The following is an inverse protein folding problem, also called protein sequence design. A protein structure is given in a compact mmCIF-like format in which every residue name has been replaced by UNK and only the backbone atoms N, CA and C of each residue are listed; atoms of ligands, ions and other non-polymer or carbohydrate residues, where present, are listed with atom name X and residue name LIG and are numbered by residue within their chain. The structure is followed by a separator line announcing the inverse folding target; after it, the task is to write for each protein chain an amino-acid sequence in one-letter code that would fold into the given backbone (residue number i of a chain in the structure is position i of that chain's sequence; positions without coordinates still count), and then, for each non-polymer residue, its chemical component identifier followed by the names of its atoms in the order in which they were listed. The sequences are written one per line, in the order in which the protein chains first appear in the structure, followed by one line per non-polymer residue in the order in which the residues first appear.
data_IF_603137204461
#
_entry.id   IF_603137204461
#
_cell.length_a   1.000
_cell.length_b   1.000
_cell.length_c   1.000
_cell.angle_alpha   90.00
_cell.angle_beta   90.00
_cell.angle_gamma   90.00
#
_symmetry.space_group_name_H-M   'P 1'
#
loop_
_entity.id
_entity.type
_entity.pdbx_description
1 polymer ?
#
# COMPACT_ATOMS: atom_id res chain seq x y z
N UNK A 1 -8.73 4.58 -9.86
CA UNK A 1 -9.31 5.63 -8.61
C UNK A 1 -9.96 6.73 -8.97
N UNK A 2 -11.19 7.04 -8.14
CA UNK A 2 -12.18 7.76 -8.65
C UNK A 2 -12.09 9.12 -7.30
N UNK A 3 -10.60 9.58 -6.39
CA UNK A 3 -10.37 10.14 -4.90
C UNK A 3 -10.96 9.33 -4.10
N UNK A 4 -12.43 9.13 -3.74
CA UNK A 4 -13.26 8.58 -2.97
C UNK A 4 -13.82 7.26 -3.08
N UNK A 5 -14.04 6.84 -3.97
CA UNK A 5 -14.11 5.38 -4.79
C UNK A 5 -13.29 4.60 -5.78
N UNK A 6 -13.38 3.15 -5.98
CA UNK A 6 -13.01 2.32 -6.52
C UNK A 6 -14.25 2.42 -7.62
N UNK A 7 -13.78 2.41 -8.75
CA UNK A 7 -14.64 2.51 -10.13
C UNK A 7 -14.76 1.20 -11.06
N UNK A 8 -15.04 0.53 -10.91
CA UNK A 8 -15.10 -0.80 -11.90
C UNK A 8 -15.84 -0.72 -12.92
N UNK A 9 -15.13 -0.72 -14.30
CA UNK A 9 -15.41 -0.70 -15.69
C UNK A 9 -15.20 -1.79 -16.44
N UNK A 10 -15.98 -2.43 -17.27
CA UNK A 10 -15.75 -3.45 -18.14
C UNK A 10 -15.32 -2.44 -19.47
N UNK A 11 -13.91 -2.86 -19.91
CA UNK A 11 -13.36 -2.77 -21.06
C UNK A 11 -12.74 -3.60 -22.42
N UNK A 12 -13.83 -4.80 -22.20
CA UNK A 12 -13.83 -5.67 -23.02
C UNK A 12 -14.25 -4.99 -24.26
N UNK A 13 -14.91 -4.28 -24.63
CA UNK A 13 -15.00 -3.46 -26.22
C UNK A 13 -14.71 -2.09 -25.70
N UNK A 14 -12.94 -1.66 -26.05
CA UNK A 14 -12.67 -0.43 -25.62
C UNK A 14 -13.13 0.64 -26.18
N UNK A 15 -13.88 0.33 -27.62
CA UNK A 15 -14.69 1.48 -27.87
C UNK A 15 -16.29 2.29 -27.08
N UNK A 16 -16.32 0.71 -26.52
CA UNK A 16 -17.69 1.43 -25.41
C UNK A 16 -17.49 0.57 -24.13
N UNK A 17 -16.66 1.01 -23.42
CA UNK A 17 -16.18 0.85 -21.89
C UNK A 17 -17.62 1.01 -21.35
N UNK A 18 -18.27 0.25 -20.29
CA UNK A 18 -19.40 0.32 -19.43
C UNK A 18 -18.97 0.18 -17.58
N UNK A 19 -19.89 1.06 -17.01
CA UNK A 19 -19.68 1.08 -15.57
C UNK A 19 -20.44 -0.89 -15.31
N UNK A 20 -19.77 -0.81 -14.38
CA UNK A 20 -20.07 -2.58 -13.33
C UNK A 20 -20.38 -1.89 -12.29
N UNK A 21 -19.64 -1.72 -11.19
CA UNK A 21 -19.81 -0.81 -9.90
C UNK A 21 -19.36 0.04 -9.30
N UNK A 22 -18.95 0.61 -8.25
CA UNK A 22 -18.05 1.28 -7.51
C UNK A 22 -18.11 0.22 -6.16
N UNK A 23 -16.92 0.91 -4.99
CA UNK A 23 -16.74 0.78 -3.82
C UNK A 23 -16.51 1.56 -3.23
N UNK A 24 -16.99 2.59 -1.84
CA UNK A 24 -16.75 3.45 -1.23
C UNK A 24 -16.89 3.21 0.31
N UNK A 25 -15.41 3.21 0.54
CA UNK A 25 -15.29 3.20 2.18
C UNK A 25 -15.53 4.62 2.80
N UNK A 26 -16.09 3.95 3.94
CA UNK A 26 -16.79 5.53 5.15
C UNK A 26 -15.61 6.35 5.40
N UNK A 27 -14.40 5.84 5.63
CA UNK A 27 -13.18 6.70 5.56
C UNK A 27 -12.14 7.12 4.80
N UNK A 28 -12.33 6.81 3.60
CA UNK A 28 -11.43 7.20 2.07
C UNK A 28 -11.43 8.69 1.84
N UNK A 29 -10.17 9.27 2.02
CA UNK A 29 -10.23 10.41 1.35
C UNK A 29 -9.37 10.39 0.02
N UNK A 30 -8.54 9.54 -0.03
CA UNK A 30 -8.11 9.78 -1.58
C UNK A 30 -7.54 8.05 -1.85
N UNK A 31 -8.47 7.41 -2.79
CA UNK A 31 -8.16 5.89 -3.20
C UNK A 31 -6.82 6.45 -3.99
N UNK A 32 -5.57 5.97 -4.12
CA UNK A 32 -4.84 6.33 -4.66
C UNK A 32 -4.29 5.42 -5.86
N UNK A 33 -4.10 4.71 -5.25
CA UNK A 33 -3.77 3.40 -6.30
C UNK A 33 -3.96 1.72 -5.67
N UNK A 34 -4.25 0.95 -6.49
CA UNK A 34 -4.42 -0.51 -5.94
C UNK A 34 -3.88 -1.67 -6.87
N UNK A 35 -3.90 -2.64 -6.42
CA UNK A 35 -3.14 -3.82 -6.88
C UNK A 35 -4.02 -4.94 -6.93
N UNK A 36 -4.14 -6.05 -7.75
CA UNK A 36 -4.87 -7.10 -7.67
C UNK A 36 -3.50 -8.09 -7.11
N UNK A 37 -4.29 -9.49 -6.46
CA UNK A 37 -3.91 -10.22 -5.74
C UNK A 37 -3.43 -11.57 -7.74
N UNK A 38 -2.41 -12.24 -7.35
CA UNK A 38 -2.37 -13.49 -8.63
C UNK A 38 -4.21 -14.04 -9.28
N UNK A 39 -4.71 -14.27 -8.39
CA UNK A 39 -6.03 -15.05 -8.49
C UNK A 39 -6.90 -14.09 -8.66
N UNK A 40 -6.83 -12.67 -8.50
CA UNK A 40 -7.76 -11.44 -9.36
C UNK A 40 -8.88 -11.37 -8.49
N UNK A 41 -8.83 -12.79 -7.18
CA UNK A 41 -9.77 -12.29 -6.23
C UNK A 41 -9.69 -11.41 -5.00
N UNK A 42 -8.38 -11.02 -4.63
CA UNK A 42 -8.58 -9.66 -3.42
C UNK A 42 -7.73 -8.54 -4.71
N UNK A 43 -8.53 -7.22 -4.18
CA UNK A 43 -7.62 -6.08 -4.48
C UNK A 43 -7.40 -5.35 -3.54
N UNK A 44 -5.86 -4.62 -3.12
CA UNK A 44 -5.57 -4.35 -2.30
C UNK A 44 -5.65 -2.23 -2.64
N UNK A 45 -6.23 -2.12 -1.94
CA UNK A 45 -6.34 -0.19 -2.31
C UNK A 45 -5.23 0.45 -1.14
N UNK A 46 -4.61 1.65 -1.55
CA UNK A 46 -3.96 2.01 -0.94
C UNK A 46 -5.12 3.71 -0.47
N UNK A 47 -5.17 4.50 0.39
CA UNK A 47 -5.67 5.55 0.81
C UNK A 47 -4.04 6.18 1.13
N UNK A 48 -3.92 7.60 0.36
CA UNK A 48 -3.05 8.13 0.28
C UNK A 48 -3.18 9.22 1.58
N UNK A 49 -4.43 9.96 2.01
CA UNK A 49 -4.71 11.05 2.76
C UNK A 49 -5.14 10.58 3.87
N UNK A 50 -5.99 9.97 4.23
CA UNK A 50 -6.57 9.22 5.21
C UNK A 50 -5.92 9.38 6.89
N UNK A 51 -4.53 8.82 7.02
CA UNK A 51 -3.69 9.37 7.82
C UNK A 51 -3.26 10.80 8.08
N UNK A 52 -3.65 11.49 7.29
CA UNK A 52 -3.13 13.28 7.32
C UNK A 52 -4.70 13.64 7.84
N UNK A 53 -6.03 13.47 7.71
CA UNK A 53 -6.83 13.94 7.47
C UNK A 53 -7.71 13.28 9.07
N UNK A 54 -7.29 12.08 9.12
CA UNK A 54 -8.13 11.28 10.46
C UNK A 54 -7.37 11.19 11.53
N UNK A 55 -5.62 11.45 11.06
CA UNK A 55 -4.78 11.00 11.93
C UNK A 55 -4.72 9.56 12.68
N UNK A 56 -5.45 9.21 11.44
CA UNK A 56 -4.92 7.13 11.85
C UNK A 56 -3.64 6.69 11.76
N UNK A 57 -3.41 5.89 11.84
CA UNK A 57 -1.64 4.83 11.16
C UNK A 57 -2.17 4.55 9.31
N UNK A 58 -1.28 4.31 8.93
CA UNK A 58 -1.78 3.82 7.43
C UNK A 58 -2.32 2.64 7.45
N UNK A 59 -3.40 2.36 6.21
CA UNK A 59 -4.14 1.60 6.46
C UNK A 59 -4.20 0.61 4.76
N UNK A 60 -4.03 -0.33 4.36
CA UNK A 60 -4.18 -1.30 2.91
C UNK A 60 -6.02 -1.60 3.15
N UNK A 61 -6.79 -1.01 2.38
CA UNK A 61 -8.14 -2.09 2.35
C UNK A 61 -7.89 -2.80 1.66
N UNK A 62 -8.97 -3.89 2.00
CA UNK A 62 -8.41 -5.25 0.69
C UNK A 62 -9.84 -5.34 0.47
N UNK A 63 -10.48 -5.27 -0.96
CA UNK A 63 -11.59 -5.52 -0.88
C UNK A 63 -11.43 -7.49 -1.54
N UNK A 64 -12.99 -8.12 -1.53
CA UNK A 64 -13.22 -9.59 -2.38
C UNK A 64 -13.77 -8.88 -3.48
N UNK A 65 -12.99 -9.07 -4.60
CA UNK A 65 -13.79 -9.13 -5.93
C UNK A 65 -14.28 -10.24 -6.68
N UNK A 66 -14.89 -11.27 -5.73
CA UNK A 66 -15.29 -12.47 -6.57
C UNK A 66 -15.96 -12.05 -7.34
N UNK A 67 -17.10 -11.04 -6.46
CA UNK A 67 -18.17 -11.05 -7.76
C UNK A 67 -18.08 -9.33 -7.85
N UNK A 68 -17.49 -8.63 -9.17
CA UNK A 68 -17.58 -7.81 -9.60
C UNK A 68 -18.80 -6.65 -9.59
N UNK A 69 -19.96 -7.43 -9.47
CA UNK A 69 -21.32 -6.59 -9.25
C UNK A 69 -21.85 -6.07 -8.60
N UNK A 70 -20.99 -6.65 -7.14
CA UNK A 70 -21.41 -6.24 -5.52
C UNK A 70 -19.75 -6.28 -4.82
N UNK A 71 -18.33 -5.77 -5.13
CA UNK A 71 -17.28 -5.66 -4.09
C UNK A 71 -17.81 -5.07 -2.93
N UNK A 72 -16.80 -6.19 -1.51
CA UNK A 72 -17.37 -5.96 -0.65
C UNK A 72 -15.96 -5.39 -0.01
N UNK A 73 -15.65 -5.12 1.26
CA UNK A 73 -14.51 -5.08 1.96
C UNK A 73 -14.16 -6.47 2.53
N UNK A 74 -13.24 -6.77 2.73
CA UNK A 74 -12.82 -8.27 3.11
C UNK A 74 -12.31 -8.65 4.48
N UNK A 75 -10.90 -7.24 4.17
CA UNK A 75 -10.33 -6.89 5.89
C UNK A 75 -9.37 -5.76 5.76
N UNK A 76 -9.01 -5.27 6.51
CA UNK A 76 -8.01 -4.26 6.55
C UNK A 76 -7.10 -4.49 7.17
N UNK A 77 -5.70 -4.30 6.32
CA UNK A 77 -4.33 -4.32 7.19
C UNK A 77 -3.98 -2.37 7.56
N UNK A 78 -3.97 -2.45 9.27
CA UNK A 78 -3.04 -1.41 9.97
C UNK A 78 -1.93 -1.25 10.01
N UNK A 79 -1.21 -0.69 9.76
CA UNK A 79 0.16 -0.91 9.95
C UNK A 79 0.32 -0.16 11.14
N UNK A 80 1.45 -0.15 12.24
CA UNK A 80 1.75 0.11 13.68
C UNK A 80 2.31 1.40 13.25
N UNK A 81 2.23 1.97 12.54
CA UNK A 81 3.10 3.15 12.28
C UNK A 81 1.74 4.14 11.40
N UNK A 82 2.08 5.50 11.74
CA UNK A 82 0.88 6.79 11.49
C UNK A 82 2.36 7.29 9.97
N UNK A 83 2.59 6.95 9.60
CA UNK A 83 3.10 7.19 7.92
C UNK A 83 2.04 6.71 6.36
N UNK A 84 2.09 7.86 5.73
CA UNK A 84 1.89 7.61 4.51
C UNK A 84 1.66 6.50 3.31
N UNK A 85 1.01 5.74 2.73
CA UNK A 85 0.95 4.34 2.11
C UNK A 85 1.00 5.62 0.68
N UNK A 86 2.04 5.21 -0.17
CA UNK A 86 1.98 5.53 -1.64
C UNK A 86 2.07 4.27 -2.60
N UNK A 87 2.87 3.77 -3.20
CA UNK A 87 2.78 2.81 -4.31
C UNK A 87 3.13 1.01 -3.81
N UNK A 88 1.70 0.39 -4.22
CA UNK A 88 2.13 -1.19 -4.18
C UNK A 88 1.84 -1.79 -4.99
N UNK A 89 2.07 -3.47 -5.00
CA UNK A 89 2.72 -3.99 -5.75
C UNK A 89 1.91 -5.36 -5.20
N UNK A 90 1.61 -6.95 -5.70
CA UNK A 90 1.50 -8.18 -5.74
C UNK A 90 2.59 -9.11 -6.31
N UNK A 91 3.14 -9.66 -5.46
CA UNK A 91 4.52 -10.90 -6.30
C UNK A 91 4.01 -12.31 -5.31
N UNK A 92 3.06 -13.33 -5.89
CA UNK A 92 2.99 -14.40 -5.17
C UNK A 92 1.89 -13.88 -4.10
N UNK A 93 2.15 -14.37 -3.09
CA UNK A 93 1.73 -14.15 -1.78
C UNK A 93 2.25 -13.06 -0.88
N UNK A 94 3.18 -11.88 -1.53
CA UNK A 94 3.63 -10.86 -0.90
C UNK A 94 3.47 -9.57 -1.68
N UNK A 95 2.96 -8.35 -0.54
CA UNK A 95 2.47 -7.49 -1.36
C UNK A 95 3.75 -6.07 -0.76
N UNK A 96 4.38 -5.76 -1.75
CA UNK A 96 5.62 -4.89 -1.84
C UNK A 96 5.07 -3.25 -1.59
N UNK A 97 5.17 -2.84 -0.67
CA UNK A 97 4.64 -1.18 -1.05
C UNK A 97 5.15 -0.38 -0.15
N UNK A 98 5.62 0.75 -0.77
CA UNK A 98 6.28 2.11 -0.30
C UNK A 98 5.64 2.85 0.05
N UNK A 99 5.78 3.40 1.26
CA UNK A 99 5.43 4.17 2.72
C UNK A 99 5.79 5.31 2.80
N UNK A 100 6.32 6.23 1.67
CA UNK A 100 7.01 7.48 1.64
C UNK A 100 8.41 7.51 3.21
N UNK A 101 8.36 8.25 4.16
CA UNK A 101 8.72 8.14 5.62
C UNK A 101 9.15 6.84 5.84
N UNK A 102 8.41 6.42 6.19
CA UNK A 102 7.78 4.83 6.24
C UNK A 102 8.88 3.71 5.91
N UNK A 103 9.41 3.69 4.78
CA UNK A 103 10.09 3.28 3.82
C UNK A 103 9.79 2.19 2.57
N UNK A 104 10.26 0.89 2.91
CA UNK A 104 9.31 -0.20 2.19
C UNK A 104 8.95 -1.31 3.10
N UNK A 105 7.33 -1.49 3.15
CA UNK A 105 6.94 -2.42 3.12
C UNK A 105 6.75 -3.82 3.04
N UNK A 106 6.77 -4.86 3.21
CA UNK A 106 6.00 -5.95 2.90
C UNK A 106 4.92 -6.56 3.32
N UNK A 107 3.62 -6.79 3.14
CA UNK A 107 2.79 -7.50 3.61
C UNK A 107 2.97 -9.23 3.39
N UNK A 108 2.85 -10.09 3.89
CA UNK A 108 2.19 -11.34 3.88
C UNK A 108 0.65 -11.65 3.62
N UNK A 109 0.47 -12.06 2.31
CA UNK A 109 -1.18 -12.67 2.40
C UNK A 109 -1.56 -13.74 2.28
N UNK A 110 -0.61 -14.80 2.47
CA UNK A 110 -0.64 -15.92 2.24
C UNK A 110 -2.06 -16.55 3.17
N UNK A 111 -2.70 -16.00 4.26
CA UNK A 111 -3.59 -16.26 4.80
C UNK A 111 -4.79 -14.92 4.84
N UNK A 112 -4.60 -14.60 3.57
CA UNK A 112 -5.63 -13.49 3.01
C UNK A 112 -7.13 -13.55 2.99
N UNK A 113 -7.50 -15.15 2.88
CA UNK A 113 -8.42 -15.19 2.53
C UNK A 113 -9.33 -15.84 4.27
N UNK A 114 -8.40 -16.07 5.13
CA UNK A 114 -8.99 -16.19 6.30
C UNK A 114 -8.44 -14.70 7.13
N UNK A 115 -8.71 -13.51 6.20
CA UNK A 115 -8.56 -12.40 7.05
C UNK A 115 -7.24 -11.69 7.78
N UNK A 116 -6.71 -12.78 7.72
CA UNK A 116 -4.98 -12.50 8.33
C UNK A 116 -3.75 -12.18 7.29
N UNK A 117 -4.08 -11.26 7.34
CA UNK A 117 -2.73 -10.22 6.72
C UNK A 117 -1.48 -8.87 7.65
N UNK A 118 -0.28 -9.69 7.60
CA UNK A 118 0.72 -9.54 8.32
C UNK A 118 2.35 -8.30 8.00
N UNK A 119 2.70 -7.70 8.38
CA UNK A 119 4.01 -6.93 7.69
C UNK A 119 4.91 -8.05 8.28
N UNK A 120 5.60 -8.57 6.87
CA UNK A 120 6.39 -10.12 7.29
C UNK A 120 8.10 -8.92 7.33
N UNK A 121 8.22 -8.01 6.21
CA UNK A 121 9.27 -7.14 6.65
C UNK A 121 9.35 -5.44 6.56
N UNK A 122 10.18 -5.10 6.93
CA UNK A 122 10.29 -3.90 6.94
C UNK A 122 11.70 -3.15 6.18
N UNK A 123 11.80 -2.17 5.51
CA UNK A 123 12.89 -1.88 5.25
C UNK A 123 12.93 -0.26 5.06
N UNK A 124 13.80 0.08 6.01
CA UNK A 124 13.95 1.75 6.05
C UNK A 124 15.24 2.19 5.08
N UNK A 125 14.50 2.72 3.66
CA UNK A 125 15.14 3.48 3.04
C UNK A 125 15.62 4.84 3.22
N UNK A 126 15.56 5.58 4.24
CA UNK A 126 16.16 6.49 4.60
C UNK A 126 17.70 6.39 5.69
N UNK A 127 18.75 6.49 4.87
CA UNK A 127 19.60 5.88 5.09
C UNK A 127 20.51 7.16 4.77
N UNK A 128 21.03 8.11 5.51
CA UNK A 128 22.09 8.76 5.94
C UNK A 128 22.96 8.39 5.20
N UNK A 129 23.68 9.25 3.87
CA UNK A 129 24.50 8.46 3.46
C UNK A 129 26.10 8.01 3.61
N UNK A 130 25.82 7.85 5.21
CA UNK A 130 27.50 7.81 5.73
C UNK A 130 27.67 6.41 6.43
N UNK A 131 26.76 5.05 6.02
CA UNK A 131 27.13 4.05 6.74
C UNK A 131 26.01 2.89 6.11
N UNK A 132 26.67 2.64 4.50
CA UNK A 132 26.50 1.65 4.10
C UNK A 132 27.28 -0.33 4.79
N UNK A 133 26.64 -0.08 6.00
CA UNK A 133 26.48 -1.69 6.66
C UNK A 133 25.45 -2.06 5.97
N UNK A 134 25.51 -3.02 5.08
CA UNK A 134 24.22 -3.84 5.32
C UNK A 134 23.29 -4.14 6.65
N UNK A 135 22.49 -3.49 6.57
CA UNK A 135 21.66 -3.43 7.41
C UNK A 135 20.80 -4.54 7.44
N UNK A 136 20.69 -5.85 8.64
CA UNK A 136 20.12 -6.91 7.99
C UNK A 136 18.49 -6.15 8.63
N UNK A 137 17.34 -7.42 7.90
CA UNK A 137 16.17 -6.95 7.62
C UNK A 137 15.81 -6.64 9.70
N UNK A 138 15.19 -5.48 9.80
CA UNK A 138 14.52 -5.23 11.23
C UNK A 138 13.62 -5.38 11.43
N UNK A 139 13.42 -6.78 12.05
CA UNK A 139 12.01 -7.15 12.68
C UNK A 139 11.67 -6.00 13.34
N UNK A 140 10.91 -5.34 13.53
CA UNK A 140 10.78 -4.46 14.45
C UNK A 140 11.38 -3.42 15.02
N UNK A 141 12.08 -2.00 14.51
CA UNK A 141 12.89 -0.89 15.53
C UNK A 141 12.43 0.40 14.34
N UNK A 142 11.56 0.73 15.04
CA UNK A 142 11.51 2.11 14.72
C UNK A 142 12.30 3.09 15.20
N UNK A 143 12.84 4.01 14.62
CA UNK A 143 13.65 5.22 15.08
C UNK A 143 12.26 6.23 15.41
N UNK A 144 11.98 6.93 16.68
CA UNK A 144 10.67 7.01 17.34
C UNK A 144 10.79 9.03 16.48
N UNK A 145 11.91 9.38 15.72
CA UNK A 145 11.68 10.69 15.21
C UNK A 145 10.94 10.85 14.15
N UNK A 146 11.49 9.31 13.27
CA UNK A 146 10.46 10.00 12.02
C UNK A 146 9.45 9.54 11.84
N UNK A 147 9.07 8.73 12.53
CA UNK A 147 7.79 8.17 12.33
C UNK A 147 6.47 9.10 12.94
N UNK A 148 6.57 10.26 13.36
CA UNK A 148 5.86 11.12 13.61
C UNK A 148 5.00 11.76 12.59
N UNK A 149 3.64 11.91 11.95
CA UNK A 149 2.93 12.75 11.05
C UNK A 149 2.71 13.74 11.49
N UNK A 150 2.86 14.11 12.37
CA UNK A 150 2.44 15.74 13.45
C UNK A 150 3.67 16.52 13.36
N UNK A 151 4.86 16.40 12.61
CA UNK A 151 5.80 17.08 12.49
C UNK A 151 5.86 18.53 11.48
N UNK A 152 4.90 18.16 10.46
CA UNK A 152 4.64 19.00 9.50
C UNK A 152 3.90 18.84 8.34
N UNK A 153 3.42 19.03 7.76
CA UNK A 153 2.76 18.30 6.58
C UNK A 153 4.06 18.24 5.24
N UNK A 154 4.92 19.00 5.23
CA UNK A 154 5.97 18.71 4.40
C UNK A 154 6.99 17.61 4.38
N UNK A 155 6.92 17.02 5.51
CA UNK A 155 7.85 15.93 6.06
C UNK A 155 7.49 14.19 5.44
N UNK A 156 5.93 14.43 5.54
CA UNK A 156 5.08 13.10 5.00
C UNK A 156 4.88 12.56 3.82
N UNK A 157 5.27 13.12 2.97
CA UNK A 157 5.44 12.85 1.79
C UNK A 157 7.05 12.77 1.22
N UNK A 158 7.48 12.34 1.64
CA UNK A 158 9.57 12.70 1.35
C UNK A 158 9.48 10.73 1.65
N UNK A 159 10.76 10.23 0.81
CA UNK A 159 10.77 9.19 1.01
C UNK A 159 10.07 8.38 -0.11
N UNK A 160 10.11 6.69 0.42
CA UNK A 160 9.88 5.34 -0.68
C UNK A 160 8.31 6.11 -1.73
N UNK A 161 8.93 6.55 -2.81
CA UNK A 161 7.40 6.70 -3.71
C UNK A 161 6.90 5.62 -4.19
N UNK A 162 8.27 4.44 -4.85
CA UNK A 162 7.49 3.38 -5.83
C UNK A 162 8.23 2.06 -5.49
N UNK A 163 7.85 1.17 -5.61
CA UNK A 163 8.67 -0.24 -5.81
C UNK A 163 8.48 -1.10 -6.77
N UNK A 164 9.52 -1.35 -7.53
CA UNK A 164 9.42 -2.61 -8.60
C UNK A 164 9.73 -3.89 -8.26
N UNK A 165 9.20 -4.54 -8.00
CA UNK A 165 9.64 -6.25 -7.08
C UNK A 165 9.30 -6.76 -8.65
N UNK A 166 9.07 -7.08 -9.93
CA UNK A 166 9.36 -7.91 -10.37
C UNK A 166 10.05 -8.43 -11.46
N UNK A 167 11.53 -8.08 -10.95
CA UNK A 167 12.68 -8.89 -11.99
C UNK A 167 12.77 -10.16 -11.22
N UNK A 168 12.86 -11.37 -12.23
CA UNK A 168 13.26 -12.75 -12.16
C UNK A 168 14.50 -13.13 -11.26
N UNK A 169 14.98 -12.02 -10.95
CA UNK A 169 16.48 -12.18 -9.94
C UNK A 169 16.06 -12.21 -8.83
N UNK A 170 15.01 -11.60 -7.98
CA UNK A 170 14.43 -11.84 -6.75
C UNK A 170 15.21 -9.79 -6.28
N UNK A 171 15.69 -9.18 -6.79
CA UNK A 171 15.88 -8.14 -6.43
C UNK A 171 14.66 -6.92 -6.95
N UNK A 172 14.69 -6.06 -6.32
CA UNK A 172 13.24 -4.69 -6.35
C UNK A 172 14.30 -3.48 -6.06
N UNK A 173 13.85 -2.88 -6.76
CA UNK A 173 13.98 -1.43 -6.89
C UNK A 173 12.79 -0.37 -5.94
N UNK A 174 13.60 0.45 -5.33
CA UNK A 174 12.88 1.22 -4.67
C UNK A 174 12.92 3.04 -4.94
N UNK A 175 11.90 3.89 -5.50
CA UNK A 175 12.60 5.03 -6.05
C UNK A 175 12.17 5.61 -4.59
N UNK A 176 12.97 6.67 -4.78
CA UNK A 176 13.07 7.81 -3.49
C UNK A 176 12.49 8.83 -4.00
N UNK A 177 11.76 9.85 -3.24
CA UNK A 177 11.98 11.58 -3.69
C UNK A 177 12.36 12.04 -2.05
N UNK A 178 13.33 12.76 -2.21
CA UNK A 178 14.16 13.94 -1.62
C UNK A 178 13.95 15.56 -1.77
#
# INVERSE_FOLDING_TARGET
SNEDEVVIVDVTDKSNPYFISSFQHNSTQFTHQGWLTEDHKYFLVGDELDEVEFGINARTIILDFSDLDEPVNHVEYISPNAVVDHNGYVVGDLFYLASYTGGLRILDLENIEFKEVTEKYFFDTHIEHETQSARKPSIIGFDDDHDNPRKGNEDLFNGAWSVYPFFKSGNLIVSDIN
#
